data_IF_202915019279
#
_entry.id   IF_202915019279
#
_cell.length_a   1.000
_cell.length_b   1.000
_cell.length_c   1.000
_cell.angle_alpha   90.00
_cell.angle_beta   90.00
_cell.angle_gamma   90.00
#
_symmetry.space_group_name_H-M   'P 1'
#
loop_
_entity.id
_entity.type
_entity.pdbx_description
1 polymer ?
#
# COMPACT_ATOMS: atom_id res chain seq x y z
N UNK A 1 -1.51 27.13 -20.35
CA UNK A 1 -3.49 27.04 -20.06
C UNK A 1 -3.25 26.47 -18.92
N UNK A 2 -2.76 25.04 -18.15
CA UNK A 2 -2.61 24.43 -17.18
C UNK A 2 -2.12 24.74 -16.25
N UNK A 3 -1.30 25.39 -15.95
CA UNK A 3 -0.93 26.40 -14.37
C UNK A 3 -2.17 26.94 -14.17
N UNK A 4 -2.70 27.89 -14.51
CA UNK A 4 -3.91 28.89 -13.84
C UNK A 4 -5.02 28.06 -13.30
N UNK A 5 -4.96 26.64 -13.09
CA UNK A 5 -6.48 25.95 -13.20
C UNK A 5 -5.81 25.71 -11.60
N UNK A 6 -4.40 25.03 -11.65
CA UNK A 6 -3.73 24.46 -10.16
C UNK A 6 -3.72 25.71 -9.13
N UNK A 7 -3.34 27.36 -9.60
CA UNK A 7 -3.51 28.36 -9.10
C UNK A 7 -4.59 28.47 -8.27
N UNK A 8 -5.64 28.93 -9.33
CA UNK A 8 -6.63 28.95 -8.61
C UNK A 8 -7.71 27.93 -8.04
N UNK A 9 -7.62 27.05 -7.66
CA UNK A 9 -7.85 26.11 -6.69
C UNK A 9 -6.88 26.08 -5.72
N UNK A 10 -5.55 26.59 -5.99
CA UNK A 10 -5.06 27.08 -4.32
C UNK A 10 -5.39 28.26 -3.25
N UNK A 11 -6.16 29.08 -4.51
CA UNK A 11 -6.53 30.92 -4.22
C UNK A 11 -8.00 30.49 -3.59
N UNK A 12 -8.85 29.25 -4.05
CA UNK A 12 -10.28 29.43 -3.55
C UNK A 12 -10.18 28.29 -2.34
N UNK A 13 -9.05 27.18 -2.15
CA UNK A 13 -8.55 27.09 -0.29
C UNK A 13 -8.29 27.56 0.28
N UNK A 14 -7.21 29.09 -0.05
CA UNK A 14 -7.05 30.07 0.77
C UNK A 14 -7.73 30.88 0.84
N UNK A 15 -8.73 31.08 0.06
CA UNK A 15 -9.83 31.89 0.29
C UNK A 15 -10.91 31.28 1.07
N UNK A 16 -10.68 30.24 1.28
CA UNK A 16 -12.35 29.49 1.77
C UNK A 16 -11.72 29.19 3.32
N UNK A 17 -10.24 29.10 3.41
CA UNK A 17 -9.69 29.19 4.87
C UNK A 17 -9.96 30.31 5.52
N UNK A 18 -9.57 31.53 4.75
CA UNK A 18 -9.60 32.55 5.41
C UNK A 18 -11.44 33.47 5.48
N UNK A 19 -11.97 33.05 5.04
CA UNK A 19 -14.04 32.87 5.13
C UNK A 19 -13.95 31.79 6.29
N UNK A 20 -13.46 30.97 6.75
CA UNK A 20 -13.60 29.80 7.80
C UNK A 20 -13.17 30.23 9.47
N UNK A 21 -12.28 31.08 8.77
CA UNK A 21 -11.45 31.63 9.80
C UNK A 21 -11.96 33.13 10.73
N UNK A 22 -12.90 33.70 9.44
CA UNK A 22 -13.54 35.10 10.07
C UNK A 22 -15.02 34.31 10.23
N UNK A 23 -15.88 33.57 10.04
CA UNK A 23 -16.54 32.89 10.19
C UNK A 23 -17.05 32.57 11.89
N UNK A 24 -16.03 32.40 13.02
CA UNK A 24 -16.15 31.87 14.21
C UNK A 24 -17.02 33.12 15.22
N UNK A 25 -16.98 34.12 14.68
CA UNK A 25 -17.75 35.05 15.78
C UNK A 25 -19.35 34.54 15.80
N UNK A 26 -19.85 34.01 15.33
CA UNK A 26 -21.97 33.90 15.10
C UNK A 26 -21.93 32.30 15.93
N UNK A 27 -21.07 31.29 16.10
CA UNK A 27 -21.39 29.92 16.52
C UNK A 27 -20.92 29.67 17.36
N UNK A 28 -21.50 30.16 18.89
CA UNK A 28 -21.00 29.45 19.98
C UNK A 28 -20.59 28.19 20.41
N UNK A 29 -20.83 27.13 18.99
CA UNK A 29 -20.93 25.74 19.53
C UNK A 29 -19.59 25.32 20.04
N UNK A 30 -18.50 26.35 20.48
CA UNK A 30 -17.23 25.29 20.26
C UNK A 30 -16.50 26.74 21.26
N UNK A 31 -16.18 26.05 22.47
CA UNK A 31 -15.07 27.01 23.16
C UNK A 31 -14.21 27.13 22.39
N UNK A 32 -13.66 28.44 22.91
CA UNK A 32 -13.11 29.60 22.12
C UNK A 32 -11.35 28.79 21.76
N UNK A 33 -10.58 28.39 22.56
CA UNK A 33 -9.70 27.51 22.92
C UNK A 33 -9.78 26.56 21.77
N UNK A 34 -10.52 25.67 21.50
CA UNK A 34 -10.77 24.27 20.49
C UNK A 34 -10.90 25.07 19.02
N UNK A 35 -11.60 26.02 18.61
CA UNK A 35 -11.86 26.58 17.54
C UNK A 35 -11.25 26.84 16.55
N UNK A 36 -9.59 27.18 16.55
CA UNK A 36 -8.25 27.49 15.77
C UNK A 36 -8.60 26.18 15.75
N UNK A 37 -8.10 24.90 16.55
CA UNK A 37 -7.47 23.96 16.11
C UNK A 37 -8.73 23.09 15.49
N UNK A 38 -9.98 23.06 15.31
CA UNK A 38 -10.79 22.92 14.56
C UNK A 38 -10.80 23.42 13.09
N UNK A 39 -10.79 24.39 12.56
CA UNK A 39 -10.56 24.95 11.37
C UNK A 39 -9.29 24.68 10.60
N UNK A 40 -8.26 24.22 11.73
CA UNK A 40 -6.97 24.17 11.31
C UNK A 40 -7.02 22.32 10.65
N UNK A 41 -7.38 21.46 11.62
CA UNK A 41 -7.91 20.10 11.08
C UNK A 41 -8.66 19.95 9.74
N UNK A 42 -9.92 20.57 9.76
CA UNK A 42 -10.88 20.83 8.08
C UNK A 42 -10.68 21.31 7.21
N UNK A 43 -8.98 22.19 7.11
CA UNK A 43 -8.10 22.57 6.39
C UNK A 43 -7.40 21.89 5.45
N UNK A 44 -6.84 20.93 6.89
CA UNK A 44 -5.74 19.51 6.32
C UNK A 44 -6.49 18.57 5.52
N UNK A 45 -7.89 18.28 5.59
CA UNK A 45 -8.78 17.61 5.58
C UNK A 45 -8.98 17.70 3.90
N UNK A 46 -9.45 18.74 3.81
CA UNK A 46 -10.01 18.99 2.41
C UNK A 46 -8.93 19.71 1.34
N UNK A 47 -7.24 20.30 1.80
CA UNK A 47 -6.21 19.74 1.04
C UNK A 47 -6.10 18.66 0.74
N UNK A 48 -6.14 17.32 1.83
CA UNK A 48 -6.17 16.16 1.12
C UNK A 48 -7.15 15.40 -0.08
N UNK A 49 -8.45 15.94 0.22
CA UNK A 49 -9.27 15.31 -0.19
C UNK A 49 -9.22 16.40 -1.73
N UNK A 50 -8.97 17.44 -1.73
CA UNK A 50 -8.64 18.05 -3.16
C UNK A 50 -7.39 17.34 -4.04
N UNK A 51 -6.58 17.40 -3.14
CA UNK A 51 -5.03 16.24 -4.15
C UNK A 51 -5.44 14.90 -4.66
N UNK A 52 -6.57 14.42 -4.04
CA UNK A 52 -6.99 12.75 -4.07
C UNK A 52 -7.94 13.08 -5.16
N UNK A 53 -8.59 13.94 -5.15
CA UNK A 53 -9.59 14.41 -6.37
C UNK A 53 -8.70 14.97 -7.91
N UNK A 54 -7.82 15.81 -7.29
CA UNK A 54 -6.69 16.34 -8.62
C UNK A 54 -6.10 15.01 -9.92
N UNK A 55 -6.10 14.27 -8.36
CA UNK A 55 -5.05 12.98 -8.86
C UNK A 55 -5.69 11.89 -9.86
N UNK A 56 -7.70 11.59 -9.15
CA UNK A 56 -8.00 11.11 -9.74
C UNK A 56 -8.56 11.64 -11.64
N UNK A 57 -8.60 12.46 -10.99
CA UNK A 57 -9.13 13.50 -12.78
C UNK A 57 -8.36 13.70 -13.71
N UNK A 58 -6.84 13.42 -12.89
CA UNK A 58 -5.33 13.69 -13.55
C UNK A 58 -4.88 12.48 -14.16
N UNK A 59 -5.25 11.68 -15.38
CA UNK A 59 -4.91 10.39 -15.77
C UNK A 59 -3.05 10.43 -15.98
N UNK A 60 -2.24 11.67 -15.36
CA UNK A 60 -0.84 11.82 -14.99
C UNK A 60 -0.45 11.24 -13.62
N UNK A 61 -0.28 9.61 -13.69
CA UNK A 61 0.16 9.27 -12.56
C UNK A 61 1.87 10.14 -12.07
N UNK A 62 1.76 10.45 -10.57
CA UNK A 62 2.86 10.95 -10.50
C UNK A 62 4.57 10.31 -10.66
N UNK A 63 5.45 10.50 -11.22
CA UNK A 63 6.83 10.08 -11.75
C UNK A 63 7.34 9.03 -10.27
N UNK A 64 7.21 8.05 -10.09
CA UNK A 64 7.39 7.01 -9.02
C UNK A 64 8.57 6.34 -9.84
N UNK A 65 9.58 7.00 -9.13
CA UNK A 65 11.02 6.11 -9.02
C UNK A 65 10.94 4.78 -9.33
N UNK A 66 11.06 4.26 -10.60
CA UNK A 66 11.14 2.41 -10.35
C UNK A 66 12.65 1.96 -9.51
N UNK A 67 11.79 1.11 -8.65
CA UNK A 67 13.29 0.72 -7.35
C UNK A 67 13.51 -0.62 -8.81
N UNK A 68 14.61 -1.23 -8.83
CA UNK A 68 15.92 -1.66 -9.27
C UNK A 68 15.25 -2.85 -8.83
N UNK A 69 15.54 -3.14 -7.53
CA UNK A 69 14.98 -4.12 -6.75
C UNK A 69 13.68 -4.83 -7.71
N UNK A 70 13.11 -4.45 -7.45
CA UNK A 70 11.76 -4.77 -8.15
C UNK A 70 12.02 -5.51 -9.17
N UNK A 71 12.81 -5.33 -10.38
CA UNK A 71 12.80 -5.96 -11.81
C UNK A 71 13.66 -6.53 -11.47
N UNK A 72 14.66 -7.17 -10.59
CA UNK A 72 15.44 -8.24 -10.41
C UNK A 72 14.71 -9.54 -9.67
N UNK A 73 13.43 -9.03 -9.00
CA UNK A 73 12.42 -10.40 -8.40
C UNK A 73 11.67 -10.59 -9.84
N UNK A 74 11.36 -9.91 -11.41
CA UNK A 74 10.61 -10.23 -11.85
C UNK A 74 11.59 -11.44 -12.43
N UNK A 75 13.11 -10.65 -12.91
CA UNK A 75 14.11 -11.82 -13.63
C UNK A 75 14.64 -12.66 -13.16
N UNK A 76 14.23 -12.87 -11.78
CA UNK A 76 14.16 -13.64 -10.36
C UNK A 76 13.52 -15.25 -10.64
N UNK A 77 11.60 -14.61 -10.81
CA UNK A 77 10.95 -15.87 -10.94
C UNK A 77 10.49 -16.14 -12.50
N UNK A 78 11.35 -15.39 -13.51
CA UNK A 78 11.34 -15.56 -14.93
C UNK A 78 12.48 -17.15 -14.72
N UNK A 79 13.66 -17.10 -14.16
CA UNK A 79 14.69 -17.86 -14.25
C UNK A 79 14.09 -19.53 -13.27
N UNK A 80 13.56 -18.99 -11.80
CA UNK A 80 12.86 -20.42 -11.77
C UNK A 80 12.06 -20.67 -12.53
N UNK A 81 11.19 -20.23 -13.39
CA UNK A 81 10.11 -20.94 -13.99
C UNK A 81 10.87 -21.41 -15.59
N UNK A 82 11.89 -20.68 -15.98
CA UNK A 82 12.73 -22.00 -16.72
C UNK A 82 13.54 -22.80 -16.54
N UNK A 83 14.45 -22.91 -15.39
CA UNK A 83 14.54 -24.06 -14.47
C UNK A 83 13.90 -24.97 -13.62
N UNK A 84 12.44 -24.40 -14.00
CA UNK A 84 10.99 -25.70 -13.05
C UNK A 84 11.34 -25.57 -11.15
N UNK A 85 12.17 -24.73 -10.90
CA UNK A 85 11.95 -24.54 -9.35
C UNK A 85 11.02 -23.86 -8.80
N UNK A 86 10.74 -23.96 -7.17
CA UNK A 86 10.16 -23.49 -6.71
C UNK A 86 11.12 -21.85 -6.06
N UNK A 87 10.03 -21.28 -6.34
CA UNK A 87 10.95 -20.14 -5.78
C UNK A 87 10.51 -20.31 -3.93
N UNK A 88 11.82 -19.75 -3.38
CA UNK A 88 11.70 -19.67 -2.11
C UNK A 88 11.56 -17.88 -1.67
N UNK A 89 10.46 -17.31 -0.60
CA UNK A 89 10.29 -15.70 -0.39
C UNK A 89 10.22 -16.02 0.85
N UNK A 90 11.08 -14.79 1.69
CA UNK A 90 10.76 -14.59 3.05
C UNK A 90 10.25 -12.99 3.17
N UNK A 91 9.11 -13.06 3.50
CA UNK A 91 8.73 -11.83 3.96
C UNK A 91 9.53 -11.46 5.10
N UNK A 92 10.41 -11.70 6.11
CA UNK A 92 10.80 -11.27 6.80
C UNK A 92 10.22 -12.50 8.29
N UNK A 93 11.41 -12.43 9.44
CA UNK A 93 11.50 -12.67 10.66
C UNK A 93 10.94 -11.75 11.77
N UNK A 94 10.87 -10.74 11.69
CA UNK A 94 10.38 -9.64 12.06
C UNK A 94 8.25 -9.78 12.65
N UNK A 95 8.20 -9.03 13.84
CA UNK A 95 6.02 -9.12 13.97
C UNK A 95 5.75 -7.83 13.01
N UNK A 96 4.38 -8.03 12.79
CA UNK A 96 3.76 -7.15 11.73
C UNK A 96 3.62 -5.83 12.15
N UNK A 97 4.30 -5.86 13.06
CA UNK A 97 4.27 -4.23 13.79
C UNK A 97 5.71 -3.34 13.30
N UNK A 98 6.32 -4.18 12.61
CA UNK A 98 7.73 -3.28 12.15
C UNK A 98 7.39 -3.13 10.29
N UNK A 99 7.66 -2.10 9.73
CA UNK A 99 7.55 -1.44 8.96
C UNK A 99 8.24 -2.40 7.88
N UNK A 100 9.36 -3.14 7.76
CA UNK A 100 9.80 -3.92 7.07
C UNK A 100 9.31 -5.15 6.84
N UNK A 101 8.53 -5.52 7.97
CA UNK A 101 8.13 -7.05 7.27
C UNK A 101 6.29 -6.67 6.71
N UNK A 102 5.91 -5.62 7.19
CA UNK A 102 4.34 -5.16 6.38
C UNK A 102 5.40 -4.88 5.07
N UNK A 103 6.32 -4.19 4.69
CA UNK A 103 6.84 -4.42 2.95
C UNK A 103 7.27 -5.60 2.58
N UNK A 104 7.33 -6.27 3.46
CA UNK A 104 7.88 -7.45 2.77
C UNK A 104 6.54 -8.66 1.85
N UNK A 105 5.32 -8.03 2.88
CA UNK A 105 4.35 -8.66 3.06
C UNK A 105 3.62 -8.39 1.87
N UNK A 106 3.65 -6.72 1.40
CA UNK A 106 3.23 -6.32 0.25
C UNK A 106 3.92 -6.32 -0.89
N UNK A 107 5.11 -6.76 -0.97
CA UNK A 107 6.50 -7.31 -1.93
C UNK A 107 5.85 -9.01 -2.62
N UNK A 108 5.63 -9.87 -1.18
CA UNK A 108 4.89 -10.90 -1.36
C UNK A 108 4.06 -11.12 -2.12
N UNK A 109 2.91 -9.87 -2.01
CA UNK A 109 2.04 -9.95 -3.02
C UNK A 109 1.78 -10.11 -4.65
N UNK A 110 2.79 -9.20 -4.66
CA UNK A 110 3.92 -8.70 -6.51
C UNK A 110 4.11 -9.99 -6.72
N UNK A 111 5.15 -10.89 -6.17
CA UNK A 111 5.73 -12.34 -6.10
C UNK A 111 4.28 -13.05 -6.43
N UNK A 112 3.96 -13.52 -5.40
CA UNK A 112 2.66 -14.41 -5.73
C UNK A 112 1.56 -14.20 -7.14
N UNK A 113 1.36 -12.94 -7.47
CA UNK A 113 1.10 -12.51 -8.87
C UNK A 113 1.26 -13.13 -10.21
N UNK A 114 3.16 -13.23 -9.86
CA UNK A 114 3.97 -13.36 -10.66
C UNK A 114 4.02 -14.92 -10.80
N UNK A 115 3.96 -15.65 -9.31
CA UNK A 115 3.95 -17.20 -9.65
C UNK A 115 3.02 -17.86 -9.96
N UNK A 116 1.71 -17.16 -9.55
CA UNK A 116 0.08 -17.66 -10.46
C UNK A 116 0.10 -17.26 -11.87
N UNK A 117 0.74 -16.20 -12.48
CA UNK A 117 0.60 -16.36 -14.38
C UNK A 117 1.80 -17.34 -14.38
N UNK A 118 2.88 -17.33 -14.45
CA UNK A 118 3.90 -18.35 -14.40
C UNK A 118 3.90 -19.78 -13.90
N UNK A 119 2.76 -20.45 -13.11
CA UNK A 119 2.58 -21.57 -12.91
C UNK A 119 3.56 -22.48 -12.25
N UNK A 120 4.33 -21.33 -11.73
CA UNK A 120 5.59 -22.13 -10.59
C UNK A 120 5.29 -21.89 -9.12
N UNK A 121 5.87 -22.73 -8.12
CA UNK A 121 5.63 -23.23 -7.11
C UNK A 121 6.10 -21.96 -6.09
N UNK A 122 5.25 -21.38 -5.10
CA UNK A 122 5.62 -20.83 -3.87
C UNK A 122 6.19 -21.19 -2.69
N UNK A 123 7.16 -21.28 -1.83
CA UNK A 123 7.06 -21.62 -0.79
C UNK A 123 7.87 -20.07 0.41
N UNK A 124 6.67 -19.83 1.28
CA UNK A 124 6.65 -18.74 2.25
C UNK A 124 7.13 -19.54 3.37
N UNK A 125 8.15 -19.28 3.99
CA UNK A 125 7.99 -19.97 5.64
C UNK A 125 8.57 -18.41 6.20
N UNK A 126 7.60 -18.37 7.34
CA UNK A 126 7.17 -17.43 8.29
C UNK A 126 7.81 -17.97 9.85
N UNK A 127 8.07 -16.77 10.64
CA UNK A 127 8.33 -16.98 11.62
C UNK A 127 7.78 -16.32 12.91
N UNK A 128 6.68 -15.78 12.27
CA UNK A 128 5.80 -15.57 13.14
C UNK A 128 3.76 -15.41 12.62
N UNK A 129 3.23 -16.00 13.55
CA UNK A 129 1.68 -16.76 13.00
C UNK A 129 0.54 -15.93 12.37
N UNK A 130 0.91 -13.84 12.69
CA UNK A 130 -0.10 -12.73 12.41
C UNK A 130 0.94 -12.90 10.98
N UNK A 131 1.81 -12.68 10.73
CA UNK A 131 2.55 -12.71 9.30
C UNK A 131 2.04 -13.81 8.74
N UNK A 132 1.84 -15.42 9.16
CA UNK A 132 1.62 -15.89 8.25
C UNK A 132 -0.05 -15.96 8.09
N UNK A 133 -0.51 -15.69 8.59
CA UNK A 133 -1.78 -15.43 8.08
C UNK A 133 -2.15 -13.83 6.92
N UNK A 134 -1.08 -13.18 7.31
CA UNK A 134 -1.26 -12.21 6.28
C UNK A 134 -0.85 -12.58 4.86
N UNK A 135 0.12 -13.42 4.93
CA UNK A 135 0.81 -14.09 4.12
C UNK A 135 -0.12 -14.72 3.09
N UNK A 136 -0.97 -15.44 3.73
CA UNK A 136 -2.25 -17.04 2.69
C UNK A 136 -2.96 -15.59 2.52
N UNK A 137 -3.37 -14.85 2.99
CA UNK A 137 -4.55 -13.81 2.75
C UNK A 137 -4.27 -12.95 1.27
N UNK A 138 -3.01 -12.76 1.34
CA UNK A 138 -2.23 -11.92 0.12
C UNK A 138 -2.14 -12.77 -0.96
N UNK A 139 -1.12 -13.89 -0.82
CA UNK A 139 -1.31 -15.36 -1.63
C UNK A 139 -2.31 -15.68 -2.47
N UNK A 140 -3.31 -15.87 -1.48
CA UNK A 140 -4.52 -16.30 -1.74
C UNK A 140 -5.25 -15.43 -2.87
N UNK A 141 -5.74 -13.77 -2.53
CA UNK A 141 -6.22 -12.98 -3.72
C UNK A 141 -5.10 -12.71 -4.54
N UNK A 142 -3.63 -12.52 -4.47
CA UNK A 142 -3.04 -12.90 -6.02
C UNK A 142 -3.61 -13.60 -6.95
N UNK A 143 -3.90 -15.28 -6.38
CA UNK A 143 -4.03 -16.42 -6.98
C UNK A 143 -5.58 -16.27 -7.65
N UNK A 144 -6.60 -15.67 -6.84
CA UNK A 144 -7.52 -15.49 -7.42
C UNK A 144 -7.76 -14.36 -8.29
N UNK A 145 -6.78 -13.53 -8.37
CA UNK A 145 -7.20 -12.21 -9.27
C UNK A 145 -6.30 -12.78 -10.47
N UNK A 146 -5.34 -13.68 -10.30
CA UNK A 146 -4.84 -13.95 -11.68
C UNK A 146 -5.49 -15.15 -12.21
N UNK A 147 -7.06 -15.53 -11.57
CA UNK A 147 -7.84 -16.75 -11.85
C UNK A 147 -7.09 -18.39 -12.01
N UNK A 148 -6.57 -17.89 -11.35
CA UNK A 148 -5.99 -19.60 -11.20
C UNK A 148 -6.05 -20.22 -9.58
N UNK A 149 -7.15 -20.16 -9.27
CA UNK A 149 -7.37 -20.05 -7.38
C UNK A 149 -6.86 -22.21 -7.15
N UNK A 150 -6.48 -22.76 -8.29
CA UNK A 150 -6.48 -24.21 -8.09
C UNK A 150 -4.92 -24.54 -7.35
N UNK A 151 -3.93 -23.24 -8.20
CA UNK A 151 -2.44 -23.52 -8.13
C UNK A 151 -2.04 -23.29 -6.34
N UNK A 152 -2.95 -22.55 -5.88
CA UNK A 152 -2.80 -22.00 -4.72
C UNK A 152 -2.57 -23.34 -3.65
N UNK A 153 -1.64 -23.55 -3.12
CA UNK A 153 -1.39 -24.66 -1.32
C UNK A 153 -1.06 -23.86 -0.59
N UNK A 154 -2.01 -23.83 0.51
CA UNK A 154 -1.71 -23.94 1.57
C UNK A 154 -0.63 -24.05 2.46
N UNK A 155 0.42 -25.85 1.94
CA UNK A 155 1.29 -26.40 2.75
C UNK A 155 2.49 -25.79 2.18
N UNK A 156 2.17 -24.73 1.64
CA UNK A 156 3.86 -24.29 1.12
C UNK A 156 3.87 -22.73 2.19
N UNK A 157 3.19 -22.80 2.97
CA UNK A 157 3.00 -21.64 3.24
C UNK A 157 3.51 -22.08 5.02
N UNK A 158 4.51 -22.21 5.55
CA UNK A 158 4.77 -22.71 7.10
C UNK A 158 5.50 -21.89 7.88
N UNK A 159 5.01 -22.15 9.11
CA UNK A 159 5.99 -21.45 10.48
C UNK A 159 7.36 -22.39 10.13
N UNK A 160 8.24 -21.26 9.68
CA UNK A 160 9.79 -22.17 10.35
C UNK A 160 9.85 -22.24 12.05
N UNK A 161 10.06 -23.84 12.38
CA UNK A 161 10.39 -23.81 13.57
C UNK A 161 11.51 -23.50 14.50
N UNK A 162 11.63 -22.33 15.43
CA UNK A 162 11.90 -22.08 16.33
C UNK A 162 13.12 -22.82 16.62
N UNK A 163 15.04 -22.40 16.28
CA UNK A 163 15.74 -22.68 17.00
C UNK A 163 15.95 -23.27 18.22
N UNK A 164 14.88 -22.87 18.98
CA UNK A 164 14.77 -22.44 20.68
C UNK A 164 13.86 -23.79 21.16
N UNK A 165 13.09 -24.56 20.47
CA UNK A 165 12.16 -25.97 20.53
C UNK A 165 12.56 -26.84 20.37
#
# INVERSE_FOLDING_TARGET
KKYTTDTLGIFLIIGFTILLTLLPSSINFFKEEKSAMFVLTLSVIFIMLYEIKLTKFTDKLPFLRSIPGLKAIEEAVGRSTEMGKPILFVPGIMDMNEVETVAGVVVLGHVANMTAKYETELDVPVARAIVMQAARQVSKEAYLTQGRPELYNDCLLYTSPSPRD
#
